data_IF_098314047483
#
_entry.id   IF_098314047483
#
_cell.length_a   1.000
_cell.length_b   1.000
_cell.length_c   1.000
_cell.angle_alpha   90.00
_cell.angle_beta   90.00
_cell.angle_gamma   90.00
#
_symmetry.space_group_name_H-M   'P 1'
#
loop_
_entity.id
_entity.type
_entity.pdbx_description
1 polymer ?
#
# COMPACT_ATOMS: atom_id res chain seq x y z
N UNK A 1 10.23 13.57 12.42
CA UNK A 1 10.24 12.89 12.98
C UNK A 1 9.97 12.84 14.37
N UNK A 2 10.43 13.80 15.29
CA UNK A 2 10.34 14.43 16.09
C UNK A 2 8.79 15.17 16.30
N UNK A 3 8.12 15.80 15.20
CA UNK A 3 6.45 16.04 15.14
C UNK A 3 5.71 15.08 15.25
N UNK A 4 6.22 14.09 14.36
CA UNK A 4 4.92 12.85 14.53
C UNK A 4 4.27 11.92 16.00
N UNK A 5 5.40 12.12 16.75
CA UNK A 5 5.90 11.82 18.21
C UNK A 5 5.35 12.83 18.94
N UNK A 6 5.61 14.05 18.70
CA UNK A 6 4.46 15.18 20.07
C UNK A 6 2.75 14.89 19.30
N UNK A 7 2.21 14.90 17.66
CA UNK A 7 1.12 14.95 18.04
C UNK A 7 0.71 13.40 18.15
N UNK A 8 0.73 11.92 18.14
CA UNK A 8 0.78 11.25 19.26
C UNK A 8 0.74 11.44 20.33
N UNK A 9 1.24 12.14 21.06
CA UNK A 9 1.72 12.08 22.31
C UNK A 9 0.34 13.52 22.72
N UNK A 10 0.01 14.12 21.55
CA UNK A 10 -1.14 14.97 21.96
C UNK A 10 -2.53 14.36 21.65
N UNK A 11 -2.78 13.83 20.85
CA UNK A 11 -3.79 13.13 20.10
C UNK A 11 -4.51 11.95 20.93
N UNK A 12 -3.22 11.01 21.23
CA UNK A 12 -3.57 9.43 21.54
C UNK A 12 -3.14 8.35 19.83
N UNK A 13 -2.96 9.37 18.86
CA UNK A 13 -3.01 8.79 17.89
C UNK A 13 -2.35 8.94 16.93
N UNK A 14 -1.91 8.33 15.61
CA UNK A 14 -1.48 8.84 14.76
C UNK A 14 -1.96 8.29 13.31
N UNK A 15 -2.45 9.00 12.11
CA UNK A 15 -3.02 9.06 10.61
C UNK A 15 -2.16 8.68 9.87
N UNK A 16 -2.69 7.81 8.67
CA UNK A 16 -1.90 7.79 7.39
C UNK A 16 -2.20 8.88 6.50
N UNK A 17 -1.84 9.34 5.17
CA UNK A 17 -1.81 10.05 4.47
C UNK A 17 -3.73 10.64 3.90
N UNK A 18 -4.21 9.52 4.35
CA UNK A 18 -5.55 9.27 3.77
C UNK A 18 -6.44 9.02 5.21
N UNK A 19 -5.83 9.40 6.20
CA UNK A 19 -6.86 9.84 7.49
C UNK A 19 -7.07 8.22 8.22
N UNK A 20 -6.42 7.28 8.12
CA UNK A 20 -6.66 5.89 8.90
C UNK A 20 -5.73 6.50 10.30
N UNK A 21 -6.55 5.63 11.11
CA UNK A 21 -5.54 6.57 12.46
C UNK A 21 -5.30 5.07 12.98
N UNK A 22 -4.64 4.95 13.77
CA UNK A 22 -3.64 3.90 14.84
C UNK A 22 -3.81 4.30 15.81
N UNK A 23 -4.43 4.02 17.05
CA UNK A 23 -4.91 4.46 18.26
C UNK A 23 -3.43 3.79 19.05
N UNK A 24 -3.03 4.56 19.88
CA UNK A 24 -1.52 4.50 20.38
C UNK A 24 -2.21 4.60 22.33
N UNK A 25 -2.74 3.95 23.09
CA UNK A 25 -2.99 3.72 24.24
C UNK A 25 -1.89 4.23 25.39
N UNK A 26 -0.45 3.66 25.14
CA UNK A 26 0.70 3.49 26.13
C UNK A 26 1.54 4.50 25.52
N UNK A 27 1.11 5.82 24.74
CA UNK A 27 1.86 6.64 24.50
C UNK A 27 2.12 7.64 25.60
N UNK A 28 0.92 7.90 26.16
CA UNK A 28 0.65 8.52 27.70
C UNK A 28 1.50 7.91 28.82
N UNK A 29 1.83 6.68 28.72
CA UNK A 29 2.27 5.62 29.61
C UNK A 29 3.39 5.62 30.79
N UNK A 30 3.58 5.48 31.60
CA UNK A 30 4.49 5.75 32.60
C UNK A 30 5.47 4.70 32.60
N UNK A 31 4.54 3.54 31.87
CA UNK A 31 5.85 1.94 31.79
C UNK A 31 6.18 2.47 30.48
N UNK A 32 7.75 3.20 30.79
CA UNK A 32 8.83 3.64 29.88
C UNK A 32 8.85 2.37 28.59
N UNK A 33 9.05 0.77 29.15
CA UNK A 33 9.43 0.02 27.58
C UNK A 33 7.96 -0.05 26.81
N UNK A 34 6.62 0.40 27.55
CA UNK A 34 5.70 -0.05 26.55
C UNK A 34 5.74 1.86 25.68
N UNK A 35 5.70 2.44 26.52
CA UNK A 35 5.87 3.73 25.70
C UNK A 35 6.77 3.88 24.74
N UNK A 36 8.04 3.18 24.90
CA UNK A 36 8.89 3.45 23.94
C UNK A 36 8.33 2.44 22.78
N UNK A 37 7.81 1.26 23.20
CA UNK A 37 6.84 0.68 21.94
C UNK A 37 5.83 1.51 20.78
N UNK A 38 5.37 2.40 22.09
CA UNK A 38 3.94 2.98 21.27
C UNK A 38 4.93 4.72 20.06
N UNK A 39 6.05 4.87 20.63
CA UNK A 39 6.67 5.66 19.60
C UNK A 39 7.38 5.75 19.01
N UNK A 40 7.56 4.47 18.92
CA UNK A 40 8.12 3.55 17.38
C UNK A 40 6.89 3.03 16.61
N UNK A 41 5.64 2.65 17.10
CA UNK A 41 4.67 2.36 16.21
C UNK A 41 4.03 3.82 15.52
N UNK A 42 4.13 4.44 16.50
CA UNK A 42 4.47 6.35 16.22
C UNK A 42 4.76 6.76 15.18
N UNK A 43 5.85 6.32 14.46
CA UNK A 43 6.81 6.82 13.44
C UNK A 43 6.08 6.01 12.43
N UNK A 44 6.25 4.31 12.46
CA UNK A 44 6.34 3.96 11.69
C UNK A 44 4.91 3.52 11.08
N UNK A 45 3.83 3.84 11.77
CA UNK A 45 2.33 3.25 11.58
C UNK A 45 1.72 4.26 10.04
N UNK A 46 2.06 5.63 10.20
CA UNK A 46 2.14 6.60 9.37
C UNK A 46 2.65 6.26 8.08
N UNK A 47 3.47 5.63 7.57
CA UNK A 47 4.23 5.32 6.30
C UNK A 47 4.13 3.66 5.87
N UNK A 48 4.18 2.45 7.03
CA UNK A 48 3.80 1.14 6.44
C UNK A 48 1.93 1.24 6.23
N UNK A 49 1.42 2.67 7.27
CA UNK A 49 -0.32 2.26 6.55
C UNK A 49 -0.63 3.23 5.24
N UNK A 50 -0.03 4.13 5.28
CA UNK A 50 -0.04 4.99 3.67
C UNK A 50 0.06 3.90 2.23
N UNK A 51 1.50 3.31 2.61
CA UNK A 51 1.81 2.43 1.90
C UNK A 51 0.49 1.06 1.94
N UNK A 52 -0.30 0.51 2.96
CA UNK A 52 -1.57 -0.24 2.40
C UNK A 52 -2.73 0.30 2.66
N UNK A 53 -2.60 1.80 2.22
CA UNK A 53 -4.15 2.17 1.49
C UNK A 53 -3.74 2.62 0.51
N UNK A 54 -2.75 2.69 -0.33
CA UNK A 54 -2.17 2.93 -1.82
C UNK A 54 -2.44 1.51 -2.47
N UNK A 55 -2.19 0.61 -1.91
CA UNK A 55 -2.02 -1.47 -2.26
C UNK A 55 -3.50 -1.04 -2.40
N UNK A 56 -3.95 -1.07 -1.76
CA UNK A 56 -5.61 -1.15 -1.42
C UNK A 56 -6.48 -0.31 -2.68
N UNK A 57 -5.98 0.82 -2.85
CA UNK A 57 -6.38 1.68 -3.79
C UNK A 57 -6.31 1.15 -5.09
N UNK A 58 -4.75 0.89 -5.28
CA UNK A 58 -4.38 0.24 -7.01
C UNK A 58 -4.86 -1.39 -6.82
N UNK A 59 -5.60 -1.89 -6.27
CA UNK A 59 -6.24 -3.27 -6.21
C UNK A 59 -7.89 -2.72 -6.28
N UNK A 60 -8.05 -1.99 -6.19
CA UNK A 60 -9.64 -1.59 -6.37
C UNK A 60 -9.82 -0.52 -8.10
N UNK A 61 -8.57 -0.22 -8.44
CA UNK A 61 -9.00 0.64 -9.67
C UNK A 61 -8.68 -0.57 -10.54
N UNK A 62 -7.12 -1.51 -10.53
CA UNK A 62 -7.16 -2.64 -11.03
C UNK A 62 -8.38 -3.55 -11.46
N UNK A 63 -8.65 -3.75 -10.27
CA UNK A 63 -10.45 -4.61 -10.58
C UNK A 63 -11.24 -3.97 -11.25
N UNK A 64 -12.12 -3.01 -10.96
CA UNK A 64 -12.51 -2.50 -11.66
C UNK A 64 -12.25 -2.00 -13.46
N UNK A 65 -10.95 -1.48 -13.67
CA UNK A 65 -10.78 -1.69 -15.14
C UNK A 65 -10.82 -3.01 -15.77
N UNK A 66 -10.61 -4.12 -14.87
CA UNK A 66 -10.85 -5.80 -15.60
C UNK A 66 -11.60 -6.04 -15.78
N UNK A 67 -12.97 -5.43 -14.79
CA UNK A 67 -14.50 -5.61 -14.95
C UNK A 67 -14.93 -4.80 -16.56
N UNK A 68 -14.45 -3.55 -16.33
CA UNK A 68 -14.55 -2.95 -17.38
C UNK A 68 -14.59 -3.06 -19.04
N UNK A 69 -13.22 -3.44 -18.72
CA UNK A 69 -12.85 -3.84 -19.93
C UNK A 69 -13.02 -5.81 -20.28
N UNK A 70 -13.52 -6.08 -19.44
CA UNK A 70 -14.26 -7.55 -19.53
C UNK A 70 -12.99 -8.20 -19.96
N UNK A 71 -11.99 -8.24 -19.10
CA UNK A 71 -10.86 -9.22 -19.30
C UNK A 71 -10.54 -10.43 -18.61
N UNK A 72 -9.93 -11.63 -18.96
CA UNK A 72 -10.42 -12.97 -18.38
C UNK A 72 -9.21 -12.79 -17.20
N UNK A 73 -7.93 -11.80 -17.47
CA UNK A 73 -7.21 -11.84 -16.72
C UNK A 73 -7.65 -11.94 -15.09
N UNK A 74 -6.96 -12.30 -13.92
CA UNK A 74 -7.15 -12.29 -12.91
C UNK A 74 -6.12 -12.07 -11.55
N UNK A 75 -6.48 -11.35 -10.93
CA UNK A 75 -5.73 -10.85 -10.03
C UNK A 75 -6.08 -12.08 -8.37
N UNK A 76 -4.35 -12.68 -8.60
CA UNK A 76 -4.66 -14.14 -7.32
C UNK A 76 -4.00 -13.08 -6.06
N UNK A 77 -2.89 -12.49 -5.80
CA UNK A 77 -2.43 -12.82 -4.33
C UNK A 77 -1.84 -11.26 -4.47
N UNK A 78 -2.01 -10.87 -3.02
CA UNK A 78 -1.35 -9.88 -2.70
C UNK A 78 -0.83 -9.67 -1.66
N UNK A 79 0.70 -9.47 -1.59
CA UNK A 79 1.72 -9.73 -1.17
C UNK A 79 3.00 -8.39 -0.87
N UNK A 80 3.22 -8.17 0.57
CA UNK A 80 3.89 -6.58 0.64
C UNK A 80 3.32 -5.74 0.07
N UNK A 81 3.68 -5.24 -1.03
CA UNK A 81 3.69 -4.03 -1.89
C UNK A 81 3.59 -4.61 -3.51
N UNK A 82 3.38 -5.84 -4.09
CA UNK A 82 3.28 -6.32 -5.05
C UNK A 82 1.36 -7.16 -5.42
N UNK A 83 1.40 -7.18 -6.70
CA UNK A 83 0.19 -7.99 -6.57
C UNK A 83 0.37 -8.58 -8.06
N UNK A 84 0.38 -9.76 -7.82
CA UNK A 84 0.19 -11.07 -8.65
C UNK A 84 -1.03 -11.51 -9.88
N UNK A 85 -0.87 -11.53 -10.90
CA UNK A 85 -1.99 -12.32 -11.69
C UNK A 85 -2.12 -13.14 -12.79
N UNK A 86 -3.00 -14.10 -13.19
CA UNK A 86 -2.82 -14.70 -13.95
C UNK A 86 -3.30 -14.40 -15.23
N UNK A 87 -2.83 -14.13 -16.21
CA UNK A 87 -2.80 -13.34 -17.70
C UNK A 87 -3.10 -13.76 -18.82
N UNK A 88 -3.80 -14.38 -19.56
CA UNK A 88 -3.84 -14.80 -20.99
C UNK A 88 -3.36 -14.17 -21.70
N UNK A 89 -2.06 -14.73 -22.62
CA UNK A 89 -1.10 -14.63 -23.27
C UNK A 89 -1.95 -13.18 -24.32
N UNK A 90 -3.14 -13.12 -24.90
CA UNK A 90 -3.68 -12.06 -25.73
C UNK A 90 -3.60 -10.83 -24.72
N UNK A 91 -4.03 -11.02 -23.62
CA UNK A 91 -4.01 -10.05 -22.85
C UNK A 91 -2.70 -9.16 -22.26
N UNK A 92 -1.52 -10.20 -22.11
CA UNK A 92 -0.51 -9.48 -22.04
C UNK A 92 -0.05 -8.12 -22.04
N UNK A 93 0.39 -7.88 -23.80
CA UNK A 93 0.64 -6.97 -24.07
C UNK A 93 -0.23 -5.74 -23.50
N UNK A 94 -1.58 -5.46 -23.54
CA UNK A 94 -2.30 -4.71 -22.60
C UNK A 94 -2.25 -4.24 -20.87
N UNK A 95 -1.83 -5.41 -20.03
CA UNK A 95 -1.89 -5.56 -18.89
C UNK A 95 -0.52 -4.64 -19.00
N UNK A 96 0.54 -4.87 -19.78
CA UNK A 96 2.09 -4.29 -19.62
C UNK A 96 1.63 -2.77 -19.50
N UNK A 97 1.07 -2.53 -20.19
CA UNK A 97 0.57 -0.64 -20.97
C UNK A 97 -0.35 -0.39 -20.08
N UNK A 98 -1.05 -0.95 -19.25
CA UNK A 98 -2.01 -0.26 -18.43
C UNK A 98 -1.49 -0.15 -16.67
N UNK A 99 -1.40 -1.44 -15.98
CA UNK A 99 -1.56 -1.81 -14.78
C UNK A 99 -0.03 -0.78 -13.70
N UNK A 100 0.53 -0.31 -14.28
CA UNK A 100 1.94 0.88 -14.25
C UNK A 100 0.87 2.01 -13.76
N UNK A 101 0.46 2.45 -14.88
CA UNK A 101 -0.65 3.75 -14.75
C UNK A 101 -1.57 3.73 -14.03
N UNK A 102 -2.45 3.02 -13.88
CA UNK A 102 -3.55 2.53 -12.89
C UNK A 102 -2.64 2.27 -11.26
N UNK A 103 -2.05 2.05 -11.29
CA UNK A 103 -1.51 1.64 -9.76
C UNK A 103 -0.46 3.14 -9.48
N UNK A 104 -0.08 3.69 -10.37
CA UNK A 104 0.63 5.02 -9.91
C UNK A 104 -0.02 5.94 -9.75
N UNK A 105 -1.32 5.97 -10.62
CA UNK A 105 -2.38 7.24 -10.48
C UNK A 105 -3.32 7.06 -9.07
N UNK A 106 -3.43 6.36 -8.43
CA UNK A 106 -4.24 5.95 -7.23
C UNK A 106 -4.25 7.26 -6.06
N UNK A 107 -3.06 7.76 -6.31
CA UNK A 107 -2.61 9.02 -5.42
C UNK A 107 -1.66 10.32 -5.88
N UNK A 108 -1.49 11.49 -5.52
CA UNK A 108 -1.18 12.91 -6.21
C UNK A 108 0.00 12.49 -4.75
N UNK A 109 1.18 12.40 -4.91
CA UNK A 109 2.18 12.64 -3.75
C UNK A 109 2.96 12.95 -4.33
N UNK A 110 3.78 14.19 -3.47
CA UNK A 110 5.28 15.24 -4.18
C UNK A 110 6.05 13.94 -4.00
N UNK A 111 6.59 12.91 -4.05
CA UNK A 111 7.37 11.78 -4.65
C UNK A 111 6.52 10.78 -5.51
N UNK A 112 6.62 10.42 -6.59
CA UNK A 112 6.09 9.56 -7.46
C UNK A 112 6.25 8.30 -7.03
N UNK A 113 5.25 7.60 -7.43
CA UNK A 113 5.06 6.16 -7.19
C UNK A 113 5.42 5.30 -8.41
N UNK A 114 6.36 4.09 -8.33
CA UNK A 114 7.08 3.50 -9.30
C UNK A 114 6.35 1.87 -9.25
N UNK A 115 6.26 1.53 -10.42
CA UNK A 115 6.21 0.23 -10.16
C UNK A 115 6.78 -0.68 -11.26
N UNK A 116 7.28 -2.14 -11.42
CA UNK A 116 8.11 -2.51 -11.78
C UNK A 116 7.07 -3.94 -12.32
N UNK A 117 7.30 -4.39 -13.44
CA UNK A 117 6.68 -5.43 -13.87
C UNK A 117 7.32 -6.55 -14.53
N UNK A 118 7.63 -7.81 -14.07
CA UNK A 118 8.07 -8.83 -14.10
C UNK A 118 6.73 -9.88 -14.82
N UNK A 119 7.55 -10.97 -15.58
CA UNK A 119 6.85 -12.15 -16.34
C UNK A 119 6.99 -13.54 -16.04
N UNK A 120 6.83 -14.18 -16.00
CA UNK A 120 7.19 -15.79 -16.03
C UNK A 120 6.38 -16.66 -16.01
N UNK A 121 6.46 -17.65 -16.22
CA UNK A 121 5.88 -18.84 -16.30
C UNK A 121 5.20 -19.53 -14.85
N UNK A 122 6.01 -18.83 -14.23
CA UNK A 122 5.71 -18.76 -12.41
C UNK A 122 6.66 -17.85 -11.64
N UNK A 123 5.74 -17.90 -10.04
CA UNK A 123 5.87 -16.70 -9.46
C UNK A 123 7.92 -16.42 -9.58
N UNK A 124 8.71 -17.23 -9.36
CA UNK A 124 10.06 -16.78 -8.98
C UNK A 124 10.76 -15.97 -10.05
N UNK A 125 10.15 -16.72 -11.30
CA UNK A 125 10.42 -16.23 -13.13
C UNK A 125 9.66 -14.76 -13.00
N UNK A 126 8.92 -14.62 -12.43
CA UNK A 126 7.61 -13.14 -12.54
C UNK A 126 8.59 -12.02 -11.55
N UNK A 127 8.64 -12.40 -10.06
CA UNK A 127 9.16 -11.61 -9.51
C UNK A 127 10.62 -10.95 -9.70
#
# INVERSE_FOLDING_TARGET
MERTRLEARENGYVETVFGRRLWLPEIKGSNGPRRQGAERAAINAPMQGTAADLIKLAMVAVENWLEKEGLKTRMLLQVHDELVFDVPLDELELLQAKLPDLMCKVAELKVPLVVGIGIGDNWEEAH
#
